data_IF_999797226185
#
_entry.id   IF_999797226185
#
_cell.length_a   1.000
_cell.length_b   1.000
_cell.length_c   1.000
_cell.angle_alpha   90.00
_cell.angle_beta   90.00
_cell.angle_gamma   90.00
#
_symmetry.space_group_name_H-M   'P 1'
#
loop_
_entity.id
_entity.type
_entity.pdbx_description
1 polymer ?
#
# COMPACT_ATOMS: atom_id res chain seq x y z
N UNK A 1 10.86 -1.50 -15.07
CA UNK A 1 9.97 -2.73 -15.37
C UNK A 1 8.44 -2.38 -14.66
N UNK A 2 7.53 -2.05 -15.77
CA UNK A 2 6.30 -1.45 -15.38
C UNK A 2 5.06 -2.56 -15.23
N UNK A 3 4.52 -2.29 -13.78
CA UNK A 3 3.56 -3.79 -13.56
C UNK A 3 2.06 -2.91 -13.93
N UNK A 4 1.23 -3.50 -14.04
CA UNK A 4 -0.11 -3.32 -14.29
C UNK A 4 -0.63 -4.13 -13.09
N UNK A 5 -1.83 -2.82 -11.87
CA UNK A 5 -2.51 -2.59 -10.87
C UNK A 5 -3.62 -2.64 -11.23
N UNK A 6 -4.15 -3.61 -10.83
CA UNK A 6 -5.96 -3.67 -11.09
C UNK A 6 -6.39 -3.63 -9.60
N UNK A 7 -7.80 -3.00 -8.97
CA UNK A 7 -8.30 -3.02 -7.42
C UNK A 7 -9.45 -3.78 -7.92
N UNK A 8 -9.90 -4.34 -6.95
CA UNK A 8 -11.44 -4.78 -6.61
C UNK A 8 -12.26 -3.74 -5.93
N UNK A 9 -13.51 -3.76 -6.20
CA UNK A 9 -15.05 -3.20 -5.44
C UNK A 9 -14.69 -3.12 -3.83
N UNK A 10 -14.41 -4.06 -3.26
CA UNK A 10 -14.22 -4.17 -2.30
C UNK A 10 -12.78 -3.61 -1.35
N UNK A 11 -11.76 -3.70 -2.22
CA UNK A 11 -10.43 -2.67 -1.76
C UNK A 11 -10.83 -1.23 -2.10
N UNK A 12 -11.68 -0.76 -3.36
CA UNK A 12 -11.88 0.35 -3.83
C UNK A 12 -12.96 1.22 -2.24
N UNK A 13 -14.08 0.64 -1.91
CA UNK A 13 -14.61 0.67 -1.27
C UNK A 13 -13.65 0.79 0.29
N UNK A 14 -13.19 0.35 0.57
CA UNK A 14 -12.19 0.37 2.09
C UNK A 14 -11.57 1.35 1.90
N UNK A 15 -10.97 1.58 1.07
CA UNK A 15 -9.66 2.64 0.44
C UNK A 15 -10.19 4.31 0.79
N UNK A 16 -11.51 4.22 0.02
CA UNK A 16 -12.64 5.32 -0.18
C UNK A 16 -12.98 6.16 1.61
N UNK A 17 -12.91 4.51 2.45
CA UNK A 17 -14.01 4.94 3.76
C UNK A 17 -12.77 5.12 4.77
N UNK A 18 -11.36 5.27 4.03
CA UNK A 18 -10.51 5.73 5.18
C UNK A 18 -10.54 7.25 5.76
N UNK A 19 -10.60 7.31 6.86
CA UNK A 19 -10.88 8.91 7.36
C UNK A 19 -9.43 9.24 7.14
N UNK A 20 -8.59 8.80 7.71
CA UNK A 20 -7.03 9.53 7.95
C UNK A 20 -6.59 9.52 6.03
N UNK A 21 -6.76 11.05 6.28
CA UNK A 21 -5.64 11.58 4.59
C UNK A 21 -4.60 11.30 4.60
N UNK A 22 -3.63 11.19 5.73
CA UNK A 22 -2.05 10.93 5.93
C UNK A 22 -2.14 8.85 5.26
N UNK A 23 -2.77 8.59 6.22
CA UNK A 23 -3.38 6.95 6.03
C UNK A 23 -3.32 6.56 4.13
N UNK A 24 -4.22 7.23 3.37
CA UNK A 24 -4.86 7.04 2.15
C UNK A 24 -3.29 7.47 1.39
N UNK A 25 -2.47 8.45 1.78
CA UNK A 25 -1.62 9.08 0.66
C UNK A 25 -0.24 8.33 1.24
N UNK A 26 -0.12 7.22 2.25
CA UNK A 26 1.14 6.35 2.17
C UNK A 26 0.59 5.36 1.23
N UNK A 27 -0.10 5.20 1.63
CA UNK A 27 -0.98 3.25 0.59
C UNK A 27 -0.84 4.07 -0.96
N UNK A 28 -1.21 4.90 -1.42
CA UNK A 28 -1.36 5.35 -2.70
C UNK A 28 -0.11 5.67 -3.07
N UNK A 29 1.34 6.16 -2.64
CA UNK A 29 2.46 5.85 -2.90
C UNK A 29 3.19 4.89 -2.76
N UNK A 30 2.50 4.04 -1.81
CA UNK A 30 3.29 2.50 -2.13
C UNK A 30 2.43 2.00 -3.52
N UNK A 31 1.68 2.36 -3.94
CA UNK A 31 0.87 1.65 -5.02
C UNK A 31 1.42 2.10 -6.24
N UNK A 32 1.91 3.50 -6.17
CA UNK A 32 2.35 3.99 -7.13
C UNK A 32 4.16 3.06 -7.44
N UNK A 33 4.69 3.31 -6.38
CA UNK A 33 5.91 2.57 -6.40
C UNK A 33 5.92 1.26 -7.14
N UNK A 34 5.18 0.45 -6.42
CA UNK A 34 4.85 -1.49 -7.16
C UNK A 34 4.48 -1.03 -8.67
N UNK A 35 3.89 -0.01 -9.36
CA UNK A 35 3.80 0.18 -10.93
C UNK A 35 4.80 0.60 -11.54
N UNK A 36 6.03 0.96 -11.03
CA UNK A 36 7.43 1.16 -11.05
C UNK A 36 8.48 0.02 -11.18
N UNK A 37 7.58 -1.23 -10.74
CA UNK A 37 8.15 -2.41 -10.18
C UNK A 37 8.84 -2.57 -9.14
N UNK A 38 8.99 -1.29 -8.51
CA UNK A 38 9.40 -1.48 -6.78
C UNK A 38 7.93 -1.76 -5.60
N UNK A 39 8.55 -3.51 -5.78
CA UNK A 39 7.30 -4.23 -4.73
C UNK A 39 7.94 -4.51 -3.63
N UNK A 40 8.98 -3.68 -3.03
CA UNK A 40 9.90 -3.46 -1.92
C UNK A 40 9.25 -5.15 -1.06
N UNK A 41 9.18 -5.13 0.49
CA UNK A 41 9.33 -6.40 0.82
C UNK A 41 7.90 -6.84 0.74
N UNK A 42 8.16 -8.13 0.53
CA UNK A 42 6.48 -8.74 0.55
C UNK A 42 6.98 -10.38 0.85
N UNK A 43 5.96 -10.78 1.67
CA UNK A 43 5.77 -12.36 2.45
C UNK A 43 4.77 -13.03 1.39
N UNK A 44 5.03 -14.21 1.22
CA UNK A 44 3.85 -15.18 0.88
C UNK A 44 2.69 -15.44 2.07
N UNK A 45 1.69 -15.36 1.69
CA UNK A 45 0.60 -16.03 2.36
C UNK A 45 0.12 -17.26 2.18
N UNK A 46 0.65 -17.93 1.10
CA UNK A 46 0.34 -19.13 0.78
C UNK A 46 -0.64 -18.68 -0.85
N UNK A 47 -0.64 -19.63 -1.58
CA UNK A 47 -1.73 -20.49 -2.69
C UNK A 47 -1.37 -19.15 -3.93
N UNK A 48 -0.37 -18.82 -4.30
CA UNK A 48 0.46 -17.59 -5.31
C UNK A 48 0.07 -16.03 -4.42
N UNK A 49 -0.58 -15.80 -3.11
CA UNK A 49 -0.90 -14.39 -2.66
C UNK A 49 0.26 -14.38 -1.90
N UNK A 50 0.68 -12.95 -1.62
CA UNK A 50 1.45 -12.59 -1.09
C UNK A 50 0.97 -10.94 -0.55
N UNK A 51 1.38 -10.80 1.23
CA UNK A 51 1.04 -9.78 1.56
C UNK A 51 2.00 -8.58 1.41
N UNK A 52 2.03 -7.07 1.22
CA UNK A 52 2.70 -6.10 1.45
C UNK A 52 2.48 -5.84 2.75
N UNK A 53 3.36 -5.55 3.81
CA UNK A 53 3.26 -4.71 5.46
C UNK A 53 3.31 -3.46 4.97
N UNK A 54 2.79 -2.03 5.49
CA UNK A 54 3.15 -1.01 5.08
C UNK A 54 3.20 -0.48 6.72
N UNK A 55 4.21 -0.24 6.92
CA UNK A 55 4.80 0.45 8.11
C UNK A 55 4.26 1.86 8.61
N UNK A 56 3.43 1.86 9.53
CA UNK A 56 2.81 3.16 9.28
C UNK A 56 2.84 3.95 10.87
N UNK A 57 3.84 4.98 11.21
CA UNK A 57 4.09 5.09 12.52
C UNK A 57 3.03 7.01 12.79
N UNK A 58 1.67 6.43 13.64
CA UNK A 58 0.96 8.08 13.75
C UNK A 58 1.87 8.74 14.26
N UNK A 59 3.05 8.51 14.79
CA UNK A 59 3.56 9.55 15.86
C UNK A 59 5.41 9.70 15.75
N UNK A 60 5.91 10.00 14.72
CA UNK A 60 7.31 10.50 14.93
C UNK A 60 7.04 11.39 14.69
N UNK A 61 7.33 12.67 15.28
CA UNK A 61 7.80 14.29 15.16
C UNK A 61 8.83 13.69 13.50
N UNK A 62 8.79 15.38 13.00
CA UNK A 62 9.14 15.57 12.26
C UNK A 62 10.49 15.66 12.81
N UNK A 63 11.63 15.16 12.54
CA UNK A 63 13.09 14.99 12.73
C UNK A 63 13.51 14.18 14.51
N UNK A 64 13.91 13.30 13.95
CA UNK A 64 15.22 12.27 14.88
C UNK A 64 15.55 11.62 13.40
#
# INVERSE_FOLDING_TARGET
MQIEISTTAIFDKWFDNLKDTRTRTVIRANIARMQDGNLGEMRSVGQGVFEKKIHYAQDIDCIL
#
